data_IF_914950916683
#
_entry.id   IF_914950916683
#
_cell.length_a   1.000
_cell.length_b   1.000
_cell.length_c   1.000
_cell.angle_alpha   90.00
_cell.angle_beta   90.00
_cell.angle_gamma   90.00
#
_symmetry.space_group_name_H-M   'P 1'
#
loop_
_entity.id
_entity.type
_entity.pdbx_description
1 polymer ?
#
# COMPACT_ATOMS: atom_id res chain seq x y z
N UNK A 1 -9.50 -28.75 48.28
CA UNK A 1 -8.36 -28.65 47.66
C UNK A 1 -8.77 -28.15 46.30
N UNK A 2 -8.36 -26.78 46.05
CA UNK A 2 -8.25 -26.05 45.16
C UNK A 2 -7.31 -26.34 43.51
N UNK A 3 -8.38 -26.43 43.28
CA UNK A 3 -8.04 -27.25 41.33
C UNK A 3 -7.98 -26.59 40.72
N UNK A 4 -7.21 -25.18 40.57
CA UNK A 4 -7.72 -24.04 39.68
C UNK A 4 -6.75 -24.73 38.19
N UNK A 5 -7.93 -24.77 37.20
CA UNK A 5 -7.32 -25.00 35.55
C UNK A 5 -6.88 -23.61 35.47
N UNK A 6 -5.44 -23.62 35.61
CA UNK A 6 -4.46 -22.78 34.57
C UNK A 6 -4.29 -23.77 33.24
N UNK A 7 -4.24 -23.53 32.39
CA UNK A 7 -3.75 -23.83 31.07
C UNK A 7 -4.30 -23.96 29.42
N UNK A 8 -3.69 -23.03 29.07
CA UNK A 8 -4.00 -22.79 27.73
C UNK A 8 -5.37 -22.00 27.00
N UNK A 9 -5.03 -20.64 27.10
CA UNK A 9 -5.74 -19.63 25.92
C UNK A 9 -5.01 -20.06 24.33
N UNK A 10 -5.30 -20.76 23.61
CA UNK A 10 -4.65 -20.88 22.07
C UNK A 10 -4.82 -19.42 22.09
N UNK A 11 -4.01 -18.90 21.53
CA UNK A 11 -3.88 -17.16 21.13
C UNK A 11 -4.05 -17.81 19.66
N UNK A 12 -4.93 -17.71 19.21
CA UNK A 12 -5.05 -17.72 18.04
C UNK A 12 -4.96 -16.45 17.34
N UNK A 13 -3.60 -17.07 16.43
CA UNK A 13 -2.91 -15.70 15.70
C UNK A 13 -3.51 -15.04 14.96
N UNK A 14 -4.06 -14.01 14.54
CA UNK A 14 -4.76 -13.59 13.43
C UNK A 14 -3.92 -13.32 11.89
N UNK A 15 -4.26 -14.63 11.26
CA UNK A 15 -3.04 -14.69 10.62
C UNK A 15 -3.73 -13.70 9.05
N UNK A 16 -4.15 -12.74 9.21
CA UNK A 16 -5.21 -11.54 7.94
C UNK A 16 -3.83 -11.14 7.13
N UNK A 17 -3.96 -11.23 6.27
CA UNK A 17 -2.98 -10.50 5.62
C UNK A 17 -3.15 -8.65 6.30
N UNK A 18 -4.30 -8.39 6.19
CA UNK A 18 -4.03 -6.78 7.02
C UNK A 18 -3.87 -6.65 8.12
N UNK A 19 -3.65 -7.89 8.85
CA UNK A 19 -3.13 -7.31 10.50
C UNK A 19 -1.45 -7.71 10.40
N UNK A 20 -1.07 -8.86 9.71
CA UNK A 20 0.43 -9.07 9.56
C UNK A 20 1.07 -8.17 9.01
N UNK A 21 0.42 -7.52 7.30
CA UNK A 21 1.15 -6.81 6.24
C UNK A 21 0.60 -5.41 6.41
N UNK A 22 -0.43 -4.61 6.98
CA UNK A 22 -0.01 -3.65 6.88
C UNK A 22 -1.04 -2.78 8.54
N UNK A 23 -1.32 -3.42 10.02
CA UNK A 23 -1.16 -2.92 11.14
C UNK A 23 -0.19 -3.09 11.84
N UNK A 24 0.56 -4.57 11.90
CA UNK A 24 1.65 -5.05 12.34
C UNK A 24 2.83 -4.20 11.78
N UNK A 25 3.46 -3.06 12.49
CA UNK A 25 4.51 -2.22 11.93
C UNK A 25 5.42 -3.15 11.21
N UNK A 26 5.94 -4.21 12.02
CA UNK A 26 7.69 -4.94 11.64
C UNK A 26 6.55 -5.93 10.35
N UNK A 27 5.78 -6.37 10.54
CA UNK A 27 5.21 -7.36 9.50
C UNK A 27 4.94 -6.25 8.42
N UNK A 28 4.50 -5.16 8.02
CA UNK A 28 4.29 -4.32 7.05
C UNK A 28 6.29 -3.93 6.64
N UNK A 29 6.91 -3.33 7.83
CA UNK A 29 8.15 -3.54 6.75
C UNK A 29 8.83 -4.41 6.30
N UNK A 30 8.46 -5.46 6.76
CA UNK A 30 9.04 -7.26 6.45
C UNK A 30 8.59 -7.43 4.49
N UNK A 31 7.44 -6.91 4.99
CA UNK A 31 6.57 -7.11 3.37
C UNK A 31 6.87 -6.10 2.46
N UNK A 32 7.34 -4.49 2.92
CA UNK A 32 7.22 -3.97 1.98
C UNK A 32 8.92 -4.23 1.63
N UNK A 33 9.62 -4.75 2.23
CA UNK A 33 11.22 -5.34 1.75
C UNK A 33 10.60 -6.60 0.91
N UNK A 34 10.33 -7.40 0.88
CA UNK A 34 9.70 -8.43 0.15
C UNK A 34 9.06 -8.29 -1.13
N UNK A 35 8.50 -6.65 -1.31
CA UNK A 35 7.84 -6.24 -2.60
C UNK A 35 8.83 -5.91 -3.23
N UNK A 36 9.87 -4.90 -2.56
CA UNK A 36 11.46 -4.14 -3.35
C UNK A 36 12.00 -5.21 -4.47
N UNK A 37 12.18 -6.30 -3.44
CA UNK A 37 12.83 -7.38 -3.59
C UNK A 37 12.30 -8.55 -5.09
N UNK A 38 10.77 -8.69 -4.91
CA UNK A 38 10.55 -9.77 -6.09
C UNK A 38 10.24 -8.32 -7.12
N UNK A 39 10.60 -9.32 -8.04
CA UNK A 39 10.37 -9.36 -9.93
C UNK A 39 8.98 -9.07 -9.93
N UNK A 40 8.20 -7.87 -10.49
CA UNK A 40 6.87 -8.25 -11.10
C UNK A 40 5.95 -7.71 -9.64
N UNK A 41 6.61 -7.68 -8.70
CA UNK A 41 6.25 -6.99 -7.10
C UNK A 41 6.53 -5.81 -6.74
N UNK A 42 8.28 -5.28 -7.39
CA UNK A 42 8.48 -3.91 -7.34
C UNK A 42 8.10 -2.62 -7.12
N UNK A 43 7.06 -2.63 -8.81
CA UNK A 43 6.31 -1.45 -8.59
C UNK A 43 4.67 -0.93 -8.22
N UNK A 44 4.42 -2.05 -7.32
CA UNK A 44 3.11 -2.36 -6.56
C UNK A 44 3.62 -1.57 -5.33
N UNK A 45 4.77 -2.23 -4.82
CA UNK A 45 6.05 -1.57 -3.36
C UNK A 45 6.23 -0.21 -3.53
N UNK A 46 6.97 0.15 -4.11
CA UNK A 46 6.87 1.66 -5.20
C UNK A 46 6.05 2.58 -5.04
N UNK A 47 5.34 2.35 -5.52
CA UNK A 47 3.87 2.97 -5.39
C UNK A 47 3.25 3.02 -4.22
N UNK A 48 2.88 1.92 -3.44
CA UNK A 48 2.85 1.88 -1.76
C UNK A 48 3.20 2.85 -1.24
N UNK A 49 4.53 3.41 -1.21
CA UNK A 49 5.56 4.08 -0.53
C UNK A 49 5.71 5.11 -1.02
N UNK A 50 5.41 5.55 -2.13
CA UNK A 50 5.06 7.05 -2.48
C UNK A 50 3.35 7.69 -2.65
N UNK A 51 2.43 6.55 -2.26
CA UNK A 51 1.11 6.76 -1.78
C UNK A 51 1.34 7.25 -0.70
N UNK A 52 2.17 7.02 0.80
CA UNK A 52 2.41 7.13 2.05
C UNK A 52 3.09 8.60 2.07
N UNK A 53 3.80 8.83 1.18
CA UNK A 53 4.77 9.86 1.03
C UNK A 53 3.88 10.79 0.63
N UNK A 54 2.86 10.88 -0.45
CA UNK A 54 1.96 12.12 -0.91
C UNK A 54 1.16 12.19 0.18
N UNK A 55 0.96 11.81 0.96
CA UNK A 55 -0.11 11.77 2.09
C UNK A 55 0.33 12.63 3.32
N UNK A 56 1.46 12.83 3.08
CA UNK A 56 2.23 13.43 3.89
C UNK A 56 3.18 14.80 3.36
N UNK A 57 2.47 15.06 1.99
CA UNK A 57 2.91 16.15 1.43
C UNK A 57 1.88 17.57 1.74
N UNK A 58 2.92 18.79 1.77
CA UNK A 58 1.88 19.72 2.00
C UNK A 58 1.07 20.42 0.76
N UNK A 59 0.15 21.04 1.25
CA UNK A 59 -0.85 21.88 0.14
C UNK A 59 -0.16 21.98 -0.96
N UNK A 60 1.02 22.95 -0.72
CA UNK A 60 2.12 23.47 -2.27
C UNK A 60 2.26 22.22 -3.19
N UNK A 61 3.19 20.95 -2.11
CA UNK A 61 3.93 20.16 -2.92
C UNK A 61 2.62 18.74 -3.48
N UNK A 62 1.58 19.06 -3.18
CA UNK A 62 0.55 17.72 -3.78
C UNK A 62 0.17 17.85 -4.66
N UNK A 63 0.01 19.20 -5.88
CA UNK A 63 -0.03 19.03 -7.42
C UNK A 63 0.91 18.30 -8.18
N UNK A 64 1.86 18.66 -7.67
CA UNK A 64 2.98 18.28 -8.40
C UNK A 64 3.29 16.54 -7.74
N UNK A 65 3.49 16.15 -6.67
CA UNK A 65 3.80 14.84 -6.17
C UNK A 65 2.24 13.52 -7.08
N UNK A 66 1.10 14.48 -6.74
CA UNK A 66 0.23 14.03 -7.56
C UNK A 66 0.46 13.89 -9.83
N UNK A 67 0.85 14.73 -10.21
CA UNK A 67 1.46 14.28 -11.32
C UNK A 67 2.99 13.38 -11.73
N UNK A 68 3.18 13.55 -10.38
CA UNK A 68 4.42 12.81 -10.49
C UNK A 68 4.04 10.71 -10.76
N UNK A 69 3.01 11.12 -9.51
CA UNK A 69 2.37 9.47 -9.13
C UNK A 69 2.21 9.13 -10.00
N UNK A 70 0.77 9.76 -10.83
CA UNK A 70 0.58 9.40 -12.14
C UNK A 70 1.42 9.29 -13.61
N UNK A 71 1.81 10.04 -13.74
CA UNK A 71 3.67 9.59 -14.90
C UNK A 71 4.09 8.63 -14.46
N UNK A 72 4.86 8.06 -13.58
CA UNK A 72 5.36 7.10 -13.26
C UNK A 72 4.73 5.64 -12.66
N UNK A 73 3.46 5.60 -12.54
CA UNK A 73 2.42 4.34 -11.93
C UNK A 73 1.27 4.38 -12.69
N UNK A 74 0.27 5.24 -13.25
CA UNK A 74 -0.41 5.25 -13.86
C UNK A 74 -1.03 5.18 -14.94
N UNK A 75 0.48 5.66 -15.67
CA UNK A 75 0.37 5.66 -17.33
C UNK A 75 1.32 4.45 -17.88
N UNK A 76 0.52 3.73 -19.23
CA UNK A 76 1.00 3.16 -19.55
C UNK A 76 2.11 3.17 -20.58
N UNK A 77 3.52 2.78 -20.24
CA UNK A 77 4.91 3.34 -20.78
C UNK A 77 5.93 4.11 -19.62
N UNK A 78 4.97 4.26 -18.41
CA UNK A 78 6.04 4.73 -17.15
C UNK A 78 6.64 4.10 -16.56
N UNK A 79 7.67 4.11 -16.24
CA UNK A 79 8.71 3.77 -15.33
C UNK A 79 8.20 2.30 -14.72
N UNK A 80 7.55 2.51 -13.58
CA UNK A 80 7.26 1.91 -12.89
C UNK A 80 5.90 1.20 -12.81
N UNK A 81 5.49 1.26 -14.56
CA UNK A 81 3.79 1.32 -14.73
C UNK A 81 3.00 0.33 -13.94
N UNK A 82 1.91 0.33 -12.97
CA UNK A 82 1.31 -0.72 -12.39
C UNK A 82 0.24 -1.69 -12.93
N UNK A 83 0.35 -2.08 -14.04
CA UNK A 83 -0.52 -2.57 -14.79
C UNK A 83 -1.77 -3.58 -14.41
N UNK A 84 -1.74 -3.50 -13.21
CA UNK A 84 -2.59 -4.65 -12.79
C UNK A 84 -3.75 -3.39 -11.70
N UNK A 85 -3.80 -2.20 -11.91
CA UNK A 85 -4.47 -1.36 -11.61
C UNK A 85 -5.42 -1.65 -12.94
N UNK A 86 -7.37 -0.91 -12.36
CA UNK A 86 -8.44 -1.39 -13.07
C UNK A 86 -8.62 0.16 -14.08
N UNK A 87 -8.94 0.33 -15.22
CA UNK A 87 -9.21 1.64 -15.76
C UNK A 87 -10.26 2.39 -14.53
N UNK A 88 -10.91 2.13 -13.39
CA UNK A 88 -11.73 2.78 -12.92
C UNK A 88 -11.14 3.50 -11.46
N UNK A 89 -9.99 2.33 -11.17
CA UNK A 89 -8.62 2.77 -10.38
C UNK A 89 -7.94 3.82 -10.75
N UNK A 90 -8.01 4.14 -11.96
CA UNK A 90 -6.85 4.88 -12.45
C UNK A 90 -7.56 6.73 -12.82
N UNK A 91 -9.29 6.30 -13.30
CA UNK A 91 -9.71 7.46 -13.54
C UNK A 91 -9.69 8.80 -12.78
N UNK A 92 -10.29 9.84 -13.59
CA UNK A 92 -10.48 11.01 -12.46
C UNK A 92 -11.86 10.61 -11.39
N UNK A 93 -11.77 11.72 -10.71
CA UNK A 93 -12.72 11.61 -9.85
C UNK A 93 -13.74 12.33 -10.53
N UNK A 94 -14.89 11.29 -10.63
CA UNK A 94 -16.37 12.41 -11.47
C UNK A 94 -16.91 12.83 -10.61
N UNK A 95 -16.59 14.60 -11.23
CA UNK A 95 -17.18 15.59 -10.78
C UNK A 95 -16.50 16.86 -11.36
N UNK A 96 -14.95 16.35 -11.96
CA UNK A 96 -14.22 17.52 -12.37
C UNK A 96 -14.18 17.75 -13.82
N UNK A 97 -14.99 18.45 -14.13
CA UNK A 97 -15.11 18.73 -15.90
C UNK A 97 -13.98 19.19 -16.23
N UNK A 98 -13.58 18.96 -17.44
CA UNK A 98 -12.10 19.22 -18.02
C UNK A 98 -12.55 21.01 -18.20
N UNK A 99 -11.19 21.69 -18.71
CA UNK A 99 -10.90 23.27 -18.48
C UNK A 99 -11.64 23.45 -19.93
#
# INVERSE_FOLDING_TARGET
QNGGSHGGGHLVEDTSFRWQCVEQPIGKLLFQRFLEGTPGLAAAGALWAELEAYERCEDAERGGAAAALRGRFFTPGGAEHCGFLSAAAMAPPTGEAPP
#
